data_IF_947039659901
#
_entry.id   IF_947039659901
#
_cell.length_a   1.000
_cell.length_b   1.000
_cell.length_c   1.000
_cell.angle_alpha   90.00
_cell.angle_beta   90.00
_cell.angle_gamma   90.00
#
_symmetry.space_group_name_H-M   'P 1'
#
loop_
_entity.id
_entity.type
_entity.pdbx_description
1 polymer ?
#
# COMPACT_ATOMS: atom_id res chain seq x y z
N UNK A 1 53.04 -3.55 -20.11
CA UNK A 1 51.80 -4.24 -20.09
C UNK A 1 51.44 -4.72 -18.27
N UNK A 2 52.39 -5.15 -17.51
CA UNK A 2 51.56 -5.37 -16.05
C UNK A 2 50.84 -4.45 -14.96
N UNK A 3 51.19 -2.60 -15.49
CA UNK A 3 50.13 -2.46 -14.94
C UNK A 3 48.65 -1.60 -15.61
N UNK A 4 48.35 -2.20 -16.39
CA UNK A 4 46.76 -1.66 -17.65
C UNK A 4 46.48 -3.37 -16.46
N UNK A 5 46.81 -4.17 -16.73
CA UNK A 5 46.02 -5.30 -15.66
C UNK A 5 45.83 -4.92 -14.42
N UNK A 6 46.61 -4.69 -13.79
CA UNK A 6 46.19 -4.04 -12.25
C UNK A 6 44.80 -3.28 -11.97
N UNK A 7 44.77 -2.19 -13.21
CA UNK A 7 43.84 -1.22 -12.89
C UNK A 7 42.73 -1.82 -13.35
N UNK A 8 42.25 -3.02 -14.52
CA UNK A 8 41.53 -3.60 -14.96
C UNK A 8 40.40 -4.63 -13.92
N UNK A 9 41.40 -4.96 -12.94
CA UNK A 9 41.62 -6.09 -11.51
C UNK A 9 40.38 -4.64 -10.51
N UNK A 10 40.95 -3.59 -10.84
CA UNK A 10 40.93 -2.89 -9.36
C UNK A 10 39.39 -2.30 -9.96
N UNK A 11 39.35 -1.90 -11.12
CA UNK A 11 38.15 -1.34 -11.81
C UNK A 11 36.69 -2.58 -11.56
N UNK A 12 37.25 -3.46 -12.04
CA UNK A 12 36.24 -4.78 -11.77
C UNK A 12 35.46 -5.37 -10.37
N UNK A 13 36.62 -5.20 -9.37
CA UNK A 13 36.35 -5.33 -8.28
C UNK A 13 35.51 -4.02 -7.47
N UNK A 14 35.42 -2.96 -7.98
CA UNK A 14 34.95 -1.66 -7.65
C UNK A 14 33.50 -1.75 -8.16
N UNK A 15 33.23 -2.16 -9.46
CA UNK A 15 32.02 -2.48 -10.10
C UNK A 15 31.23 -3.68 -9.13
N UNK A 16 31.75 -4.98 -9.02
CA UNK A 16 31.20 -5.61 -8.35
C UNK A 16 30.62 -5.36 -7.13
N UNK A 17 31.71 -4.70 -5.97
CA UNK A 17 31.44 -4.06 -5.18
C UNK A 17 29.99 -3.29 -4.76
N UNK A 18 29.88 -2.07 -6.07
CA UNK A 18 28.76 -1.24 -6.51
C UNK A 18 27.39 -2.44 -6.47
N UNK A 19 27.21 -3.42 -7.28
CA UNK A 19 26.31 -3.89 -7.74
C UNK A 19 25.67 -5.15 -6.37
N UNK A 20 27.29 -5.30 -5.68
CA UNK A 20 26.54 -6.12 -4.57
C UNK A 20 25.90 -5.29 -3.22
N UNK A 21 26.41 -3.82 -3.23
CA UNK A 21 25.21 -3.11 -2.46
C UNK A 21 24.27 -2.59 -2.47
N UNK A 22 24.02 -2.57 -4.28
CA UNK A 22 22.46 -2.49 -5.15
C UNK A 22 21.95 -3.75 -4.92
N UNK A 23 22.41 -4.79 -4.41
CA UNK A 23 21.96 -6.20 -4.07
C UNK A 23 21.56 -6.22 -2.87
N UNK A 24 22.24 -6.02 -1.61
CA UNK A 24 22.03 -5.67 -0.43
C UNK A 24 20.88 -5.26 0.16
N UNK A 25 20.64 -3.82 -0.69
CA UNK A 25 19.37 -3.02 -0.04
C UNK A 25 17.89 -4.10 -0.26
N UNK A 26 18.42 -5.02 -1.13
CA UNK A 26 17.43 -6.29 -1.39
C UNK A 26 16.88 -7.18 -0.40
N UNK A 27 17.68 -7.63 0.73
CA UNK A 27 17.66 -8.57 1.61
C UNK A 27 17.13 -8.29 2.80
N UNK A 28 16.07 -8.10 3.39
CA UNK A 28 15.53 -8.32 4.74
C UNK A 28 15.39 -7.24 5.75
N UNK A 29 15.32 -6.18 5.55
CA UNK A 29 14.53 -4.72 6.90
C UNK A 29 13.20 -4.82 6.26
N UNK A 30 12.52 -5.01 7.16
CA UNK A 30 11.10 -4.91 7.27
C UNK A 30 10.59 -3.41 6.72
N UNK A 31 10.00 -3.14 5.77
CA UNK A 31 10.02 -1.81 4.97
C UNK A 31 9.39 -0.94 6.33
N UNK A 32 8.94 0.62 6.61
CA UNK A 32 8.27 1.51 7.90
C UNK A 32 7.07 1.03 7.53
N UNK A 33 6.42 1.45 6.15
CA UNK A 33 4.99 1.12 6.15
C UNK A 33 4.89 -0.19 5.04
N UNK A 34 3.83 -0.68 4.53
CA UNK A 34 3.13 -1.73 3.09
C UNK A 34 1.76 -1.24 2.67
N UNK A 35 1.87 -1.77 1.39
CA UNK A 35 0.43 -0.80 0.91
C UNK A 35 0.45 -2.43 0.58
N UNK A 36 -0.52 -3.35 1.12
CA UNK A 36 -1.35 -4.54 0.32
C UNK A 36 -2.41 -4.57 -0.92
N UNK A 37 -2.50 -5.34 -1.61
CA UNK A 37 -3.20 -4.91 -2.64
C UNK A 37 -4.21 -6.78 -3.00
N UNK A 38 -5.31 -6.80 -3.07
CA UNK A 38 -5.94 -8.06 -3.39
C UNK A 38 -6.57 -8.02 -4.45
N UNK A 39 -6.69 -8.23 -5.75
CA UNK A 39 -7.42 -7.96 -6.86
C UNK A 39 -8.08 -9.14 -7.02
N UNK A 40 -9.53 -9.14 -7.95
CA UNK A 40 -10.50 -10.59 -7.65
C UNK A 40 -9.73 -11.42 -8.73
N UNK A 41 -8.90 -10.45 -10.23
CA UNK A 41 -8.06 -11.24 -10.87
C UNK A 41 -6.72 -11.54 -10.94
N UNK A 42 -6.43 -10.97 -9.81
CA UNK A 42 -4.73 -11.03 -9.32
C UNK A 42 -4.18 -10.37 -9.78
N UNK A 43 -2.77 -9.93 -8.63
CA UNK A 43 -2.29 -8.46 -9.31
C UNK A 43 -0.58 -8.50 -9.73
N UNK A 44 -0.85 -8.10 -11.00
CA UNK A 44 0.61 -8.03 -11.73
C UNK A 44 1.25 -7.38 -11.18
N UNK A 45 2.70 -8.12 -11.06
CA UNK A 45 3.81 -8.22 -10.30
C UNK A 45 4.79 -6.54 -10.97
N UNK A 46 4.56 -6.53 -12.09
CA UNK A 46 4.71 -4.92 -13.11
C UNK A 46 4.07 -3.61 -12.32
N UNK A 47 2.46 -3.58 -12.17
CA UNK A 47 2.12 -2.77 -11.68
C UNK A 47 2.40 -2.50 -9.95
N UNK A 48 2.62 -3.58 -9.04
CA UNK A 48 3.32 -3.12 -7.86
C UNK A 48 4.27 -2.60 -7.98
N UNK A 49 5.60 -3.25 -8.96
CA UNK A 49 6.75 -2.37 -8.98
C UNK A 49 6.99 -1.35 -9.07
N UNK A 50 6.26 -0.58 -10.55
CA UNK A 50 5.88 0.51 -10.67
C UNK A 50 5.03 1.27 -9.32
N UNK A 51 4.37 0.88 -9.01
CA UNK A 51 3.78 1.46 -7.58
C UNK A 51 4.53 1.89 -6.18
N UNK A 52 5.61 0.98 -6.38
CA UNK A 52 6.42 0.67 -5.33
C UNK A 52 7.45 1.90 -5.70
N UNK A 53 7.62 2.53 -6.84
CA UNK A 53 8.73 2.80 -7.49
C UNK A 53 8.36 4.50 -7.77
N UNK A 54 7.18 5.10 -8.00
CA UNK A 54 6.46 5.90 -7.99
C UNK A 54 6.14 6.81 -6.39
N UNK A 55 5.58 5.54 -5.20
CA UNK A 55 5.75 6.01 -4.11
C UNK A 55 6.64 5.84 -2.80
N UNK A 56 7.69 5.50 -3.20
CA UNK A 56 9.28 5.43 -2.79
C UNK A 56 9.96 6.77 -2.34
N UNK A 57 9.84 7.56 -3.41
CA UNK A 57 10.03 8.84 -3.34
C UNK A 57 9.55 10.04 -2.62
N UNK A 58 8.55 9.81 -2.60
CA UNK A 58 7.22 10.56 -2.01
C UNK A 58 7.45 10.67 0.20
N UNK A 59 8.07 9.72 -0.19
CA UNK A 59 8.21 8.98 1.35
C UNK A 59 9.60 9.99 2.35
N UNK A 60 10.17 10.46 1.35
CA UNK A 60 11.78 10.67 1.87
C UNK A 60 12.79 9.59 2.65
N UNK A 61 13.35 9.55 3.86
CA UNK A 61 13.96 8.55 4.54
C UNK A 61 13.00 7.41 4.88
N UNK A 62 12.11 7.24 4.65
CA UNK A 62 10.92 6.07 5.34
C UNK A 62 10.61 5.01 4.39
N UNK A 63 10.78 3.79 4.46
CA UNK A 63 11.19 2.92 3.28
C UNK A 63 9.30 2.01 3.25
N UNK A 64 9.22 1.55 1.86
CA UNK A 64 7.95 1.07 1.62
C UNK A 64 7.83 0.14 0.85
N UNK A 65 7.02 -0.67 1.17
CA UNK A 65 6.47 -2.01 0.56
C UNK A 65 5.56 -2.32 -0.09
N UNK A 66 5.15 -2.31 -1.40
CA UNK A 66 3.97 -2.80 -2.69
C UNK A 66 3.95 -3.95 -2.43
N UNK A 67 2.59 -4.72 -1.85
CA UNK A 67 2.58 -6.33 -2.40
C UNK A 67 1.44 -6.50 -2.69
N UNK A 68 0.91 -7.01 -4.22
CA UNK A 68 0.68 -7.74 -4.69
C UNK A 68 0.19 -9.34 -4.15
N UNK A 69 -1.02 -9.45 -4.00
CA UNK A 69 -1.07 -11.11 -4.38
C UNK A 69 -1.84 -11.57 -5.81
N UNK A 70 -0.82 -12.34 -6.67
CA UNK A 70 -0.67 -12.63 -7.97
C UNK A 70 -2.07 -13.37 -7.92
N UNK A 71 -3.00 -14.43 -6.96
CA UNK A 71 -4.33 -14.54 -7.06
C UNK A 71 -5.31 -14.25 -5.63
N UNK A 72 -6.64 -14.05 -6.00
CA UNK A 72 -7.33 -14.00 -4.94
C UNK A 72 -7.38 -15.04 -4.17
N UNK A 73 -7.52 -14.90 -2.76
CA UNK A 73 -7.72 -15.66 -1.66
C UNK A 73 -8.29 -14.93 -0.33
N UNK A 74 -9.49 -14.94 0.09
CA UNK A 74 -10.17 -14.91 0.96
C UNK A 74 -9.47 -15.07 2.69
N UNK A 75 -9.05 -15.99 2.62
CA UNK A 75 -8.33 -16.81 4.41
C UNK A 75 -6.78 -15.74 3.94
N UNK A 76 -6.00 -15.79 2.77
CA UNK A 76 -4.85 -14.84 2.70
C UNK A 76 -5.37 -13.54 3.06
N UNK A 77 -6.50 -12.90 2.24
CA UNK A 77 -7.05 -11.85 2.78
C UNK A 77 -7.21 -11.19 4.46
N UNK A 78 -8.17 -12.61 5.58
CA UNK A 78 -8.02 -12.34 6.21
C UNK A 78 -7.06 -12.03 7.31
N UNK A 79 -5.53 -13.04 7.08
CA UNK A 79 -4.59 -12.89 7.69
C UNK A 79 -4.08 -11.81 7.39
N UNK A 80 -3.83 -11.12 6.34
CA UNK A 80 -3.19 -9.72 5.93
C UNK A 80 -3.93 -8.73 6.76
N UNK A 81 -5.04 -8.72 6.86
CA UNK A 81 -5.83 -7.55 7.53
C UNK A 81 -6.17 -7.65 9.09
N UNK A 82 -5.82 -8.81 9.49
CA UNK A 82 -5.21 -9.14 11.00
C UNK A 82 -4.06 -8.93 11.69
N UNK A 83 -3.16 -9.70 11.02
CA UNK A 83 -1.61 -9.90 11.03
C UNK A 83 -0.75 -8.77 10.07
N UNK A 84 -1.13 -8.43 8.96
CA UNK A 84 -0.06 -7.66 7.97
C UNK A 84 0.54 -6.39 8.32
N UNK A 85 -0.04 -5.78 9.32
CA UNK A 85 0.18 -4.68 9.58
C UNK A 85 -0.05 -3.71 8.87
N UNK A 86 -0.73 -3.35 7.47
CA UNK A 86 -0.73 -2.45 6.48
C UNK A 86 -0.79 -1.21 6.63
N UNK A 87 -0.23 -0.61 5.80
CA UNK A 87 -0.33 1.17 6.04
C UNK A 87 -1.96 1.40 5.20
N UNK A 88 -1.95 1.08 4.18
CA UNK A 88 -3.06 0.97 3.25
C UNK A 88 -3.76 -0.48 2.53
N UNK A 89 -4.65 -1.07 2.38
CA UNK A 89 -5.08 -1.84 1.60
C UNK A 89 -6.12 -1.39 0.08
N UNK A 90 -5.46 -2.21 -0.74
CA UNK A 90 -6.67 -2.01 -1.67
C UNK A 90 -7.17 -3.21 -2.29
N UNK A 91 -8.55 -3.11 -1.87
CA UNK A 91 -9.73 -4.30 -1.93
C UNK A 91 -10.64 -4.36 -2.71
N UNK A 92 -11.24 -5.47 -3.13
CA UNK A 92 -13.11 -5.29 -3.98
C UNK A 92 -13.46 -5.05 -3.39
N UNK A 93 -14.38 -4.18 -3.88
CA UNK A 93 -15.84 -3.83 -3.09
C UNK A 93 -16.47 -4.57 -1.97
N UNK A 94 -16.65 -6.06 -2.21
CA UNK A 94 -17.28 -6.57 -1.61
C UNK A 94 -16.59 -6.84 0.13
N UNK A 95 -15.12 -7.57 -0.25
CA UNK A 95 -14.29 -6.99 1.43
C UNK A 95 -13.86 -6.02 2.14
N UNK A 96 -13.87 -4.84 0.88
CA UNK A 96 -14.06 -3.64 1.47
C UNK A 96 -15.44 -3.42 2.08
N UNK A 97 -16.14 -3.84 1.57
CA UNK A 97 -17.86 -3.37 2.70
C UNK A 97 -18.22 -4.59 3.72
N UNK A 98 -17.47 -5.51 4.10
CA UNK A 98 -17.46 -6.70 4.75
C UNK A 98 -16.47 -6.24 5.62
N UNK A 99 -15.82 -5.48 5.76
CA UNK A 99 -14.26 -5.27 6.53
C UNK A 99 -14.68 -3.78 7.48
N UNK A 100 -15.44 -3.05 6.88
CA UNK A 100 -15.84 -1.47 7.34
C UNK A 100 -16.95 -2.16 7.97
N UNK A 101 -18.36 -3.04 7.89
CA UNK A 101 -19.30 -3.68 8.11
C UNK A 101 -19.13 -4.23 9.69
N UNK A 102 -17.25 -4.46 9.58
CA UNK A 102 -16.73 -5.42 11.27
C UNK A 102 -16.02 -4.38 11.73
N UNK A 103 -16.31 -2.88 11.37
CA UNK A 103 -15.13 -1.71 11.98
C UNK A 103 -13.99 -2.20 11.55
N UNK A 104 -13.02 -2.39 10.86
CA UNK A 104 -12.31 -2.57 10.27
C UNK A 104 -11.54 -1.43 9.75
N UNK A 105 -12.15 -0.29 9.26
CA UNK A 105 -11.39 1.14 8.20
C UNK A 105 -11.37 2.00 9.14
N UNK A 106 -10.09 2.73 8.80
CA UNK A 106 -10.27 4.18 9.60
C UNK A 106 -10.82 5.14 8.78
N UNK A 107 -12.31 6.56 9.23
CA UNK A 107 -12.56 7.08 8.78
C UNK A 107 -11.65 8.19 7.95
N UNK A 108 -11.84 9.10 6.75
CA UNK A 108 -10.46 9.55 5.92
C UNK A 108 -11.04 11.00 6.11
N UNK A 109 -12.29 11.43 6.22
CA UNK A 109 -12.78 12.84 6.31
C UNK A 109 -11.71 14.03 6.67
N UNK A 110 -10.73 13.48 7.85
CA UNK A 110 -9.23 14.51 8.30
C UNK A 110 -8.71 14.84 7.18
N UNK A 111 -8.55 13.99 6.02
CA UNK A 111 -7.66 13.68 5.03
C UNK A 111 -8.14 13.67 3.29
N UNK A 112 -9.74 13.61 3.44
CA UNK A 112 -10.40 14.13 2.05
C UNK A 112 -11.66 14.24 2.06
N UNK A 113 -12.03 15.21 1.06
CA UNK A 113 -13.28 15.47 0.78
C UNK A 113 -14.57 14.47 0.89
N UNK A 114 -15.42 13.90 1.85
CA UNK A 114 -16.52 13.11 1.17
C UNK A 114 -17.54 13.29 0.09
N UNK A 115 -17.70 14.32 -0.49
CA UNK A 115 -18.15 14.88 -1.63
C UNK A 115 -17.51 14.15 -2.31
N UNK A 116 -16.01 14.22 -2.82
CA UNK A 116 -15.61 13.82 -4.07
C UNK A 116 -14.97 12.48 -4.16
N UNK A 117 -15.55 11.68 -3.35
CA UNK A 117 -15.59 10.26 -3.12
C UNK A 117 -16.92 10.02 -2.29
N UNK A 118 -17.37 10.14 -2.72
CA UNK A 118 -19.09 9.64 -2.63
C UNK A 118 -19.05 8.32 -2.40
N UNK A 119 -18.85 7.79 -3.17
CA UNK A 119 -18.99 5.69 -3.48
C UNK A 119 -17.97 5.19 -2.39
N UNK A 120 -17.19 5.93 -1.47
CA UNK A 120 -16.36 5.34 -0.39
C UNK A 120 -17.18 5.74 1.50
N UNK A 121 -18.42 6.34 0.92
CA UNK A 121 -18.83 6.95 1.88
C UNK A 121 -20.19 5.96 2.43
N UNK A 122 -20.19 5.07 3.70
CA UNK A 122 -21.12 4.09 4.43
C UNK A 122 -20.86 3.92 5.17
N UNK A 123 -22.27 3.20 5.88
CA UNK A 123 -22.15 2.93 7.32
C UNK A 123 -21.52 1.82 7.82
N UNK A 124 -20.65 2.26 8.72
CA UNK A 124 -19.59 1.21 9.14
C UNK A 124 -19.44 1.27 10.94
N UNK A 125 -18.89 0.28 11.28
CA UNK A 125 -18.81 0.10 12.73
C UNK A 125 -17.97 0.64 13.06
N UNK A 126 -17.73 1.74 14.30
CA UNK A 126 -16.44 2.13 15.07
C UNK A 126 -16.38 1.62 16.37
N UNK A 127 -15.19 1.49 16.49
CA UNK A 127 -15.03 1.07 18.37
C UNK A 127 -14.83 2.35 19.05
N UNK A 128 -15.48 2.49 19.68
CA UNK A 128 -15.72 3.79 20.90
C UNK A 128 -14.93 3.45 22.56
N UNK A 129 -14.94 4.11 23.20
CA UNK A 129 -14.37 4.04 24.12
C UNK A 129 -15.41 2.57 25.40
N UNK A 130 -14.04 1.72 25.78
CA UNK A 130 -14.79 1.23 26.69
C UNK A 130 -15.65 -0.48 25.93
N UNK A 131 -14.94 -0.41 24.35
CA UNK A 131 -15.58 -1.45 23.01
C UNK A 131 -16.58 -1.24 22.72
N UNK A 132 -17.21 0.10 23.05
CA UNK A 132 -18.60 0.34 22.65
C UNK A 132 -18.64 -0.05 20.99
N UNK A 133 -19.37 -0.69 20.40
CA UNK A 133 -19.72 -0.83 18.72
C UNK A 133 -20.40 0.08 18.47
N UNK A 134 -20.25 1.07 17.59
CA UNK A 134 -21.08 2.25 17.11
C UNK A 134 -21.14 2.34 16.02
N UNK A 135 -22.59 2.02 14.78
CA UNK A 135 -22.74 1.98 13.74
C UNK A 135 -23.04 4.10 13.16
N UNK A 136 -21.94 4.28 12.37
CA UNK A 136 -21.71 5.79 11.71
C UNK A 136 -21.45 5.74 10.15
N UNK A 137 -21.51 6.71 9.85
CA UNK A 137 -21.62 7.05 8.30
C UNK A 137 -20.59 7.39 8.26
N UNK A 138 -19.45 7.51 7.40
CA UNK A 138 -17.93 7.90 6.97
C UNK A 138 -17.84 7.83 5.84
N UNK A 139 -16.81 8.53 5.32
CA UNK A 139 -15.76 8.42 4.18
C UNK A 139 -14.98 7.13 4.51
N UNK A 140 -14.87 5.94 4.44
CA UNK A 140 -13.91 4.64 4.50
C UNK A 140 -13.29 4.76 3.45
N UNK A 141 -13.31 5.26 2.15
CA UNK A 141 -12.32 4.28 1.50
C UNK A 141 -12.45 5.14 0.26
N UNK A 142 -11.60 5.12 -0.73
CA UNK A 142 -11.36 5.74 -1.94
C UNK A 142 -10.83 4.59 -2.91
N UNK A 143 -12.03 5.11 -4.38
CA UNK A 143 -12.05 4.15 -5.46
C UNK A 143 -10.96 4.18 -5.80
N UNK A 144 -10.56 3.08 -6.50
CA UNK A 144 -9.41 3.05 -6.92
C UNK A 144 -9.25 3.28 -8.73
N UNK A 145 -10.28 3.17 -8.78
CA UNK A 145 -10.49 4.48 -10.52
C UNK A 145 -10.29 6.16 -10.43
N UNK A 146 -10.10 6.48 -9.10
CA UNK A 146 -9.84 7.67 -8.63
C UNK A 146 -8.37 8.13 -8.16
N UNK A 147 -7.71 6.87 -7.81
CA UNK A 147 -6.66 7.12 -7.45
C UNK A 147 -5.91 7.22 -8.63
N UNK A 148 -4.82 8.32 -8.24
CA UNK A 148 -3.61 9.19 -9.01
C UNK A 148 -2.77 8.23 -9.80
N UNK A 149 -1.84 7.96 -8.80
CA UNK A 149 -0.84 6.86 -8.82
C UNK A 149 -2.02 5.46 -10.04
N UNK A 150 -2.69 4.92 -9.11
CA UNK A 150 -3.05 3.45 -10.01
C UNK A 150 -3.03 3.79 -11.50
N UNK A 151 -3.90 5.14 -11.57
CA UNK A 151 -4.48 5.16 -12.90
C UNK A 151 -3.24 5.24 -13.94
N UNK A 152 -2.14 6.04 -13.62
CA UNK A 152 -0.84 6.46 -14.25
C UNK A 152 -0.54 4.57 -14.51
N UNK A 153 -0.13 3.76 -13.84
CA UNK A 153 -0.07 2.12 -14.13
C UNK A 153 -0.76 1.39 -14.92
N UNK A 154 -2.34 2.01 -15.54
CA UNK A 154 -3.03 1.51 -16.43
C UNK A 154 -4.17 0.40 -14.99
N UNK A 155 -3.68 0.06 -13.97
CA UNK A 155 -4.77 -0.55 -13.12
C UNK A 155 -5.62 0.15 -12.14
N UNK A 156 -6.69 0.55 -12.54
CA UNK A 156 -7.89 1.43 -11.83
C UNK A 156 -9.19 0.29 -12.15
N UNK A 157 -9.46 -0.64 -12.11
CA UNK A 157 -10.57 -1.19 -11.59
C UNK A 157 -11.26 -0.37 -10.93
N UNK A 158 -12.99 -0.50 -11.60
CA UNK A 158 -14.12 -0.23 -11.31
C UNK A 158 -14.56 -0.41 -9.55
N UNK A 159 -14.76 -1.19 -9.26
CA UNK A 159 -14.56 -2.00 -8.14
C UNK A 159 -13.54 -2.58 -7.14
N UNK A 160 -12.67 -1.46 -6.91
CA UNK A 160 -11.68 -1.50 -5.69
C UNK A 160 -11.26 -0.64 -5.21
N UNK A 161 -11.69 -0.61 -3.90
CA UNK A 161 -11.22 0.59 -2.98
C UNK A 161 -10.11 0.41 -2.24
N UNK A 162 -8.99 1.58 -1.97
CA UNK A 162 -8.09 2.02 -1.13
C UNK A 162 -8.70 2.41 0.48
N UNK A 163 -8.45 1.73 1.38
CA UNK A 163 -8.79 1.95 2.46
C UNK A 163 -7.39 2.01 3.72
N UNK A 164 -7.39 2.59 4.92
CA UNK A 164 -6.56 2.26 6.34
C UNK A 164 -7.19 1.19 7.05
N UNK A 165 -6.41 0.35 7.53
CA UNK A 165 -7.29 -0.83 7.96
C UNK A 165 -7.38 0.00 9.16
N UNK A 166 -7.69 -0.07 10.64
CA UNK A 166 -7.72 0.19 11.81
C UNK A 166 -6.50 -0.05 12.97
N UNK A 167 -6.08 -1.61 12.30
CA UNK A 167 -4.50 -1.60 12.73
C UNK A 167 -3.52 -1.61 12.20
N UNK A 168 -3.37 -0.65 11.28
CA UNK A 168 -2.46 0.42 10.89
C UNK A 168 -1.14 0.68 12.13
N UNK A 169 -0.09 0.20 11.57
CA UNK A 169 0.82 0.35 12.89
C UNK A 169 1.33 1.62 12.63
N UNK A 170 1.34 2.76 12.26
CA UNK A 170 1.58 4.19 12.09
C UNK A 170 0.25 4.78 11.30
N UNK A 171 -0.82 5.68 12.20
CA UNK A 171 -1.63 6.05 11.40
C UNK A 171 -1.63 7.57 10.44
N UNK A 172 -0.55 7.91 11.64
CA UNK A 172 0.00 9.60 10.51
C UNK A 172 0.31 8.57 9.01
N UNK A 173 1.59 7.92 9.08
CA UNK A 173 2.16 7.92 7.81
C UNK A 173 1.59 6.66 7.16
N UNK A 174 0.29 6.36 7.15
CA UNK A 174 -1.30 5.60 6.67
C UNK A 174 -1.50 6.87 5.74
N UNK A 175 -1.77 7.66 6.48
CA UNK A 175 -2.21 8.95 5.83
C UNK A 175 -1.73 9.74 4.58
N UNK A 176 -0.48 10.10 5.50
CA UNK A 176 0.43 10.33 4.17
C UNK A 176 0.49 9.45 2.82
N UNK A 177 0.61 8.02 3.12
CA UNK A 177 0.99 7.18 1.78
C UNK A 177 -0.86 6.82 0.94
N UNK A 178 -1.98 6.97 1.60
CA UNK A 178 -2.89 7.15 1.02
C UNK A 178 -2.99 8.41 0.23
N UNK A 179 -2.75 9.51 0.70
CA UNK A 179 -2.89 10.98 -0.21
C UNK A 179 -1.70 10.88 -0.99
N UNK A 180 -0.98 10.23 -0.93
CA UNK A 180 0.27 9.72 -2.14
C UNK A 180 -0.21 9.34 -3.03
N UNK A 181 -1.07 8.41 -2.87
CA UNK A 181 -1.54 7.27 -4.09
C UNK A 181 -2.89 8.67 -4.59
N UNK A 182 -3.46 8.78 -3.87
CA UNK A 182 -4.66 9.30 -4.53
C UNK A 182 -4.38 11.23 -5.30
N UNK A 183 -3.16 11.74 -4.77
CA UNK A 183 -3.57 13.23 -5.48
C UNK A 183 -2.22 12.98 -6.52
N UNK A 184 -1.15 12.03 -6.84
CA UNK A 184 -0.37 12.34 -7.76
C UNK A 184 -0.52 11.95 -9.42
#
# INVERSE_FOLDING_TARGET
MYNRMKKAKWIGALLSVLLTVVLLTGCGDEADVSVFIMAPNGMPDKVTTDLQAELQPTLGEKTIKVVGSPIYNAQKLLVEYIAGEHAVMALPKSDYEAMIGQGGGVPLEDIFDEKQYSEGVMVGTILKEKNAEVKEKHLFGIPLKQAGMFKKTGFAPEEMFLIIPTNAPDLALSKQVIKELVHS
#
